data_IF_524190864994
#
_entry.id   IF_524190864994
#
_cell.length_a   1.000
_cell.length_b   1.000
_cell.length_c   1.000
_cell.angle_alpha   90.00
_cell.angle_beta   90.00
_cell.angle_gamma   90.00
#
_symmetry.space_group_name_H-M   'P 1'
#
loop_
_entity.id
_entity.type
_entity.pdbx_description
1 polymer ?
#
# COMPACT_ATOMS: atom_id res chain seq x y z
N UNK A 1 -6.85 10.21 -14.82
CA UNK A 1 -6.80 11.08 -13.48
C UNK A 1 -5.10 11.04 -13.91
N UNK A 2 -4.45 12.19 -13.71
CA UNK A 2 -3.08 11.81 -13.92
C UNK A 2 -2.72 12.00 -12.31
N UNK A 3 -1.48 11.01 -11.81
CA UNK A 3 -0.99 11.32 -10.81
C UNK A 3 0.33 9.89 -11.09
N UNK A 4 1.14 10.07 -10.00
CA UNK A 4 2.35 9.43 -9.89
C UNK A 4 2.83 9.08 -8.21
N UNK A 5 3.50 7.84 -8.32
CA UNK A 5 4.15 7.84 -6.33
C UNK A 5 4.67 9.21 -6.06
N UNK A 6 5.14 9.95 -6.54
CA UNK A 6 5.62 11.17 -5.93
C UNK A 6 4.69 11.86 -5.22
N UNK A 7 3.50 12.22 -5.58
CA UNK A 7 2.06 13.07 -5.40
C UNK A 7 1.59 11.99 -4.24
N UNK A 8 1.46 10.83 -4.13
CA UNK A 8 1.49 9.95 -2.65
C UNK A 8 2.08 10.42 -1.56
N UNK A 9 3.48 10.67 -1.88
CA UNK A 9 4.38 11.00 -1.02
C UNK A 9 4.33 12.41 -0.41
N UNK A 10 4.08 13.26 -1.52
CA UNK A 10 3.55 14.97 -1.47
C UNK A 10 2.43 15.48 -0.52
N UNK A 11 1.48 14.27 -0.75
CA UNK A 11 0.02 14.75 -0.04
C UNK A 11 0.36 14.22 1.76
N UNK A 12 0.75 12.95 1.87
CA UNK A 12 1.33 12.42 2.76
C UNK A 12 2.24 13.44 3.84
N UNK A 13 3.48 14.03 3.36
CA UNK A 13 3.89 15.17 3.44
C UNK A 13 3.33 16.23 4.35
N UNK A 14 2.13 16.74 3.11
CA UNK A 14 2.01 18.00 3.62
C UNK A 14 0.39 17.53 4.72
N UNK A 15 -0.09 16.63 4.82
CA UNK A 15 -1.22 16.14 5.76
C UNK A 15 -0.36 15.39 6.82
N UNK A 16 0.93 15.43 7.46
CA UNK A 16 1.73 15.28 8.52
C UNK A 16 2.20 16.93 8.95
N UNK A 17 2.28 17.80 7.81
CA UNK A 17 2.93 18.93 8.06
C UNK A 17 1.52 20.28 7.96
N UNK A 18 0.53 20.01 8.47
CA UNK A 18 -0.76 20.50 7.78
C UNK A 18 -1.13 21.53 9.44
N UNK A 19 -1.41 22.65 9.18
CA UNK A 19 -1.55 24.14 10.01
C UNK A 19 -2.27 23.58 11.52
N UNK A 20 -1.60 23.31 12.40
CA UNK A 20 -2.26 23.66 13.33
C UNK A 20 -3.47 24.74 13.85
N UNK A 21 -4.77 24.09 13.71
CA UNK A 21 -5.89 24.81 13.57
C UNK A 21 -5.87 25.31 15.09
N UNK A 22 -5.78 26.89 15.52
CA UNK A 22 -5.80 26.80 16.33
C UNK A 22 -7.14 26.99 17.45
N UNK A 23 -8.15 26.96 16.35
CA UNK A 23 -10.01 26.68 16.51
C UNK A 23 -10.32 24.98 17.43
N UNK A 24 -9.18 24.15 17.13
CA UNK A 24 -9.78 22.72 17.46
C UNK A 24 -9.06 22.39 18.48
N UNK A 25 -9.02 21.27 19.24
CA UNK A 25 -8.53 20.77 20.43
C UNK A 25 -7.18 20.02 19.87
N UNK A 26 -6.44 19.23 20.48
CA UNK A 26 -5.41 18.53 20.11
C UNK A 26 -5.97 17.11 19.36
N UNK A 27 -7.26 16.79 20.75
CA UNK A 27 -8.21 15.54 19.83
C UNK A 27 -8.64 16.02 18.46
N UNK A 28 -9.40 16.83 18.69
CA UNK A 28 -10.13 17.16 17.23
C UNK A 28 -9.45 17.41 15.97
N UNK A 29 -7.99 18.31 15.93
CA UNK A 29 -6.76 17.79 15.38
C UNK A 29 -6.21 16.54 14.77
N UNK A 30 -6.49 15.34 15.45
CA UNK A 30 -5.96 14.17 15.48
C UNK A 30 -6.95 13.09 14.52
N UNK A 31 -8.40 13.68 14.99
CA UNK A 31 -9.70 13.30 14.40
C UNK A 31 -10.06 13.58 12.61
N UNK A 32 -9.60 15.08 12.58
CA UNK A 32 -9.03 15.67 11.66
C UNK A 32 -8.30 14.80 10.48
N UNK A 33 -6.90 14.83 10.85
CA UNK A 33 -5.59 14.19 10.46
C UNK A 33 -6.39 12.66 10.25
N UNK A 34 -6.33 11.96 11.05
CA UNK A 34 -6.98 9.89 10.67
C UNK A 34 -7.81 10.43 9.34
N UNK A 35 -8.90 11.57 9.54
CA UNK A 35 -9.60 11.36 8.22
C UNK A 35 -9.56 11.79 7.02
N UNK A 36 -8.88 12.75 7.05
CA UNK A 36 -8.00 13.00 5.39
C UNK A 36 -7.13 12.34 5.69
N UNK A 37 -6.75 10.94 6.32
CA UNK A 37 -5.51 10.10 6.21
C UNK A 37 -6.30 8.97 5.18
N UNK A 38 -7.63 8.83 5.44
CA UNK A 38 -8.25 8.02 5.29
C UNK A 38 -8.93 7.92 3.92
N UNK A 39 -9.20 9.32 3.96
CA UNK A 39 -9.67 10.03 2.49
C UNK A 39 -8.48 9.62 1.54
N UNK A 40 -7.29 9.82 1.66
CA UNK A 40 -6.07 9.69 0.80
C UNK A 40 -5.66 8.52 0.54
N UNK A 41 -6.15 7.66 1.47
CA UNK A 41 -5.42 6.09 1.44
C UNK A 41 -7.15 5.75 0.07
N UNK A 42 -8.51 5.84 0.38
CA UNK A 42 -8.99 5.19 -0.45
C UNK A 42 -8.90 6.09 -1.94
N UNK A 43 -8.34 7.23 -2.16
CA UNK A 43 -7.91 7.83 -3.11
C UNK A 43 -6.51 7.03 -3.72
N UNK A 44 -5.86 6.35 -2.98
CA UNK A 44 -4.69 5.84 -3.68
C UNK A 44 -5.09 3.76 -3.89
N UNK A 45 -5.93 3.75 -2.96
CA UNK A 45 -7.41 2.77 -3.67
C UNK A 45 -7.58 2.73 -4.86
N UNK A 46 -8.16 3.49 -5.14
CA UNK A 46 -8.76 3.80 -6.45
C UNK A 46 -8.09 3.91 -7.46
N UNK A 47 -6.15 4.56 -7.28
CA UNK A 47 -5.39 4.82 -8.54
C UNK A 47 -4.98 3.50 -8.93
N UNK A 48 -4.52 2.41 -7.71
CA UNK A 48 -4.12 1.37 -7.63
C UNK A 48 -4.98 -0.03 -7.83
N UNK A 49 -6.15 0.09 -7.51
CA UNK A 49 -7.30 -1.18 -7.74
C UNK A 49 -6.79 -1.73 -9.32
N UNK A 50 -6.78 -3.08 -9.19
CA UNK A 50 -6.99 -3.73 -10.57
C UNK A 50 -8.72 -4.41 -10.79
N UNK A 51 -9.75 -3.93 -9.69
CA UNK A 51 -10.78 -4.20 -10.13
C UNK A 51 -11.60 -2.80 -10.74
N UNK A 52 -13.08 -3.59 -10.85
CA UNK A 52 -13.79 -2.42 -11.88
C UNK A 52 -13.78 -0.94 -11.32
N UNK A 53 -13.15 -0.26 -11.56
CA UNK A 53 -13.34 1.64 -11.43
C UNK A 53 -14.87 1.93 -10.72
N UNK A 54 -15.76 1.48 -11.37
CA UNK A 54 -16.72 2.14 -11.16
C UNK A 54 -17.67 1.60 -9.88
N UNK A 55 -17.18 0.32 -9.84
CA UNK A 55 -17.30 -0.93 -8.62
C UNK A 55 -16.54 -0.38 -7.23
N UNK A 56 -15.37 0.25 -7.50
CA UNK A 56 -14.90 0.44 -6.32
C UNK A 56 -15.31 1.73 -5.99
N UNK A 57 -15.74 2.85 -6.74
CA UNK A 57 -16.55 3.74 -6.47
C UNK A 57 -18.09 3.62 -5.52
N UNK A 58 -18.76 2.67 -6.36
CA UNK A 58 -19.99 2.01 -5.54
C UNK A 58 -19.75 1.81 -4.05
N UNK A 59 -18.59 0.81 -4.37
CA UNK A 59 -18.35 0.26 -2.70
C UNK A 59 -18.02 1.30 -1.84
N UNK A 60 -17.27 2.18 -2.21
CA UNK A 60 -16.59 3.61 -1.38
C UNK A 60 -17.95 4.24 -0.44
N UNK A 61 -18.80 4.18 -1.43
CA UNK A 61 -20.38 5.07 -1.45
C UNK A 61 -21.29 4.23 -0.22
N UNK A 62 -20.82 3.15 -0.37
CA UNK A 62 -21.99 2.04 0.57
C UNK A 62 -23.01 1.40 -0.59
N UNK A 63 -22.84 1.90 -1.37
CA UNK A 63 -23.60 1.25 -2.73
C UNK A 63 -23.71 -0.11 -2.53
N UNK A 64 -24.84 -1.01 -2.13
CA UNK A 64 -24.93 -2.36 -2.26
C UNK A 64 -25.26 -3.05 -3.53
N UNK A 65 -24.22 -2.63 -4.42
CA UNK A 65 -24.93 -3.40 -5.83
C UNK A 65 -23.74 -3.36 -6.90
N UNK A 66 -22.99 -3.66 -7.51
CA UNK A 66 -21.43 -3.91 -8.55
C UNK A 66 -21.78 -2.95 -9.55
N UNK A 67 -21.37 -2.44 -10.25
CA UNK A 67 -20.90 -1.57 -11.55
C UNK A 67 -22.22 -2.73 -12.19
N UNK A 68 -23.11 -2.20 -13.10
CA UNK A 68 -24.19 -2.64 -14.24
C UNK A 68 -22.81 -3.55 -14.97
N UNK A 69 -22.90 -4.91 -15.05
CA UNK A 69 -22.04 -5.58 -16.42
C UNK A 69 -22.50 -5.68 -17.69
N UNK A 70 -21.66 -5.30 -18.70
CA UNK A 70 -22.24 -6.00 -20.03
C UNK A 70 -21.52 -7.81 -20.08
N UNK A 71 -22.33 -7.80 -21.25
CA UNK A 71 -22.15 -9.35 -21.52
C UNK A 71 -20.57 -9.73 -21.72
N UNK A 72 -20.36 -9.07 -22.31
CA UNK A 72 -18.46 -9.01 -22.17
C UNK A 72 -18.00 -8.92 -20.78
N UNK A 73 -18.83 -9.08 -19.60
CA UNK A 73 -17.89 -9.06 -18.59
C UNK A 73 -17.55 -7.45 -18.49
N UNK A 74 -17.07 -6.08 -18.79
CA UNK A 74 -16.82 -5.12 -18.83
C UNK A 74 -17.79 -4.33 -18.13
N UNK A 75 -17.70 -3.17 -17.45
CA UNK A 75 -18.97 -2.28 -16.70
C UNK A 75 -19.38 -1.72 -18.02
N UNK A 76 -20.89 -1.43 -17.55
CA UNK A 76 -21.30 -0.59 -17.92
C UNK A 76 -20.82 0.91 -18.58
N UNK A 77 -20.62 2.11 -18.96
CA UNK A 77 -19.97 3.08 -19.46
C UNK A 77 -18.40 2.86 -19.78
N UNK A 78 -17.79 1.31 -19.40
CA UNK A 78 -16.65 1.28 -19.52
C UNK A 78 -15.26 2.02 -18.43
N UNK A 79 -14.63 1.45 -18.17
CA UNK A 79 -13.54 1.92 -17.27
C UNK A 79 -12.48 2.16 -18.04
N UNK A 80 -11.22 1.89 -17.43
CA UNK A 80 -9.40 1.89 -17.62
C UNK A 80 -9.57 0.62 -17.53
N UNK A 81 -9.92 -0.08 -16.07
CA UNK A 81 -9.58 -1.51 -15.49
C UNK A 81 -10.22 -2.40 -16.14
N UNK A 82 -11.53 -2.22 -16.93
CA UNK A 82 -12.51 -3.24 -17.46
C UNK A 82 -11.62 -3.05 -19.28
N UNK A 83 -11.24 -1.93 -19.62
CA UNK A 83 -10.97 -1.97 -20.95
C UNK A 83 -9.26 -2.11 -21.23
N UNK A 84 -8.78 -3.20 -20.03
CA UNK A 84 -7.64 -3.93 -20.28
C UNK A 84 -6.16 -3.04 -20.45
N UNK A 85 -6.34 -1.65 -19.57
CA UNK A 85 -5.36 -1.12 -20.18
C UNK A 85 -4.27 -0.40 -19.55
N UNK A 86 -3.78 -1.30 -18.74
CA UNK A 86 -2.66 -1.56 -17.96
C UNK A 86 -1.89 -2.79 -17.94
N UNK A 87 -0.94 -2.93 -17.52
CA UNK A 87 -0.34 -4.21 -17.39
C UNK A 87 -0.20 -4.53 -15.16
N UNK A 88 -0.54 -5.82 -15.46
CA UNK A 88 -0.26 -6.74 -14.16
C UNK A 88 1.56 -7.38 -13.56
N UNK A 89 1.12 -7.40 -12.71
CA UNK A 89 2.28 -7.95 -12.00
C UNK A 89 1.84 -9.53 -10.89
N UNK A 90 2.10 -10.36 -11.08
CA UNK A 90 2.24 -11.42 -9.88
C UNK A 90 2.71 -10.85 -8.90
N UNK A 91 2.53 -11.28 -8.11
CA UNK A 91 3.34 -10.59 -6.69
C UNK A 91 2.40 -11.79 -5.01
N UNK A 92 2.54 -12.80 -5.65
CA UNK A 92 1.49 -13.45 -4.84
C UNK A 92 2.21 -14.08 -3.86
N UNK A 93 3.52 -14.50 -4.19
CA UNK A 93 4.64 -15.09 -3.31
C UNK A 93 5.42 -13.81 -2.51
N UNK A 94 5.15 -12.99 -2.93
CA UNK A 94 5.78 -11.64 -1.89
C UNK A 94 4.45 -11.30 -0.83
N UNK A 95 3.03 -11.50 -1.52
CA UNK A 95 2.03 -11.02 -0.34
C UNK A 95 2.01 -12.02 0.28
N UNK A 96 2.31 -13.41 0.18
CA UNK A 96 2.25 -14.41 1.28
C UNK A 96 3.52 -14.44 2.08
N UNK A 97 4.91 -13.86 2.06
CA UNK A 97 6.19 -13.97 2.67
C UNK A 97 5.35 -12.42 3.62
N UNK A 98 4.86 -11.97 2.96
CA UNK A 98 4.73 -10.64 3.89
C UNK A 98 3.17 -10.94 5.13
N UNK A 99 2.15 -11.50 4.41
CA UNK A 99 1.42 -12.31 5.33
C UNK A 99 2.07 -12.88 6.64
N UNK A 100 3.04 -13.83 6.10
CA UNK A 100 3.77 -14.66 7.27
C UNK A 100 4.35 -13.96 8.28
N UNK A 101 5.37 -12.56 7.85
CA UNK A 101 6.01 -12.18 8.24
C UNK A 101 5.34 -11.22 9.27
N UNK A 102 3.73 -10.78 8.99
CA UNK A 102 3.08 -10.26 9.94
C UNK A 102 2.97 -11.16 11.40
N UNK A 103 2.70 -12.31 10.84
CA UNK A 103 1.98 -13.22 11.87
C UNK A 103 3.81 -13.63 12.66
N UNK A 104 4.39 -14.13 12.02
CA UNK A 104 5.97 -14.15 12.72
C UNK A 104 5.98 -13.28 13.79
N UNK A 105 5.97 -11.76 13.69
CA UNK A 105 6.05 -10.50 14.13
C UNK A 105 5.06 -10.28 15.24
N UNK A 106 3.74 -11.07 15.28
CA UNK A 106 2.78 -11.17 16.53
C UNK A 106 2.16 -9.72 16.34
N UNK A 107 2.09 -9.42 14.82
CA UNK A 107 1.11 -7.75 14.49
C UNK A 107 1.87 -6.60 15.33
N UNK A 108 2.78 -6.85 15.76
CA UNK A 108 3.10 -5.88 16.85
C UNK A 108 4.45 -4.79 16.18
N UNK A 109 4.59 -4.53 14.71
CA UNK A 109 5.56 -3.81 14.47
C UNK A 109 5.04 -3.04 12.83
N UNK A 110 5.84 -1.91 12.64
CA UNK A 110 5.20 -1.11 11.41
C UNK A 110 5.85 -1.48 10.53
N UNK A 111 5.37 -1.30 9.07
CA UNK A 111 5.86 -1.64 7.75
C UNK A 111 7.25 -1.72 7.50
N UNK A 112 8.13 -0.77 7.94
CA UNK A 112 9.56 -0.50 7.98
C UNK A 112 10.65 -1.60 8.05
N UNK A 113 10.19 -2.55 9.51
CA UNK A 113 10.56 -3.06 10.38
C UNK A 113 10.57 -4.47 9.78
N UNK A 114 9.07 -4.86 9.17
CA UNK A 114 8.18 -5.96 8.04
C UNK A 114 9.34 -6.33 6.94
N UNK A 115 9.58 -4.99 6.19
CA UNK A 115 10.06 -4.75 5.43
C UNK A 115 11.82 -5.24 5.37
N UNK A 116 12.61 -4.86 6.28
CA UNK A 116 13.36 -5.12 7.24
C UNK A 116 14.18 -6.68 7.36
N UNK A 117 12.89 -7.38 7.97
CA UNK A 117 12.85 -8.71 8.35
C UNK A 117 13.02 -9.63 7.07
N UNK A 118 12.07 -9.50 6.03
CA UNK A 118 12.15 -10.10 4.89
C UNK A 118 13.09 -9.83 3.75
N UNK A 119 13.81 -8.57 4.02
CA UNK A 119 15.33 -8.53 3.49
C UNK A 119 16.17 -8.80 4.40
N UNK A 120 16.25 -9.72 5.32
CA UNK A 120 17.59 -10.03 5.78
C UNK A 120 18.40 -8.99 6.48
N UNK A 121 17.79 -7.93 7.07
CA UNK A 121 18.75 -6.67 7.41
C UNK A 121 19.27 -6.95 8.69
N UNK A 122 20.46 -6.70 8.78
CA UNK A 122 21.06 -6.87 10.15
C UNK A 122 21.34 -5.68 10.91
N UNK A 123 20.17 -4.36 10.84
CA UNK A 123 19.84 -3.64 11.55
C UNK A 123 19.66 -3.62 12.79
N UNK A 124 19.94 -3.02 14.05
CA UNK A 124 20.52 -2.59 14.90
C UNK A 124 19.14 -2.48 15.71
N UNK A 125 17.81 -1.80 15.24
CA UNK A 125 16.33 -1.70 15.44
C UNK A 125 15.50 -2.97 15.16
N UNK A 126 15.94 -3.89 14.72
CA UNK A 126 15.41 -5.53 15.16
C UNK A 126 15.83 -6.02 15.80
N UNK A 127 17.13 -5.91 16.61
CA UNK A 127 17.48 -7.24 17.56
C UNK A 127 16.75 -7.35 18.66
N UNK A 128 16.11 -6.86 19.08
CA UNK A 128 14.94 -6.97 20.06
C UNK A 128 13.97 -8.30 19.46
N UNK A 129 13.75 -8.41 18.00
CA UNK A 129 12.72 -9.11 17.61
C UNK A 129 13.38 -10.86 17.80
N UNK A 130 14.57 -10.66 17.77
CA UNK A 130 15.76 -11.94 17.13
C UNK A 130 15.21 -12.20 16.22
N UNK A 131 15.36 -11.19 15.06
CA UNK A 131 14.94 -11.53 13.57
C UNK A 131 16.01 -13.03 13.11
N UNK A 132 16.69 -13.42 13.22
CA UNK A 132 17.19 -14.44 12.63
C UNK A 132 16.79 -15.83 12.84
N UNK A 133 15.94 -15.66 14.41
CA UNK A 133 15.24 -16.97 14.39
C UNK A 133 13.95 -16.98 13.79
N UNK A 134 13.63 -15.82 13.03
CA UNK A 134 11.91 -15.80 12.95
C UNK A 134 12.20 -16.68 11.04
N UNK A 135 11.27 -17.44 10.98
CA UNK A 135 11.09 -18.21 9.31
C UNK A 135 11.16 -17.20 8.10
N UNK A 136 10.43 -15.84 8.35
CA UNK A 136 10.56 -15.42 7.09
C UNK A 136 12.07 -14.28 7.20
N UNK A 137 13.11 -14.30 8.25
CA UNK A 137 14.23 -13.59 7.85
C UNK A 137 14.97 -14.44 6.81
N UNK A 138 14.80 -12.93 5.40
CA UNK A 138 15.54 -12.87 4.61
C UNK A 138 14.72 -13.69 3.27
N UNK A 139 13.34 -14.30 3.16
CA UNK A 139 12.64 -14.77 2.44
C UNK A 139 12.50 -13.45 1.46
N UNK A 140 13.00 -12.54 1.04
CA UNK A 140 12.55 -11.99 0.29
C UNK A 140 13.79 -10.82 -0.28
N UNK A 141 14.95 -11.60 0.20
CA UNK A 141 16.58 -10.72 0.15
C UNK A 141 16.74 -10.56 -1.21
N UNK A 142 16.06 -11.16 -2.53
CA UNK A 142 16.39 -11.09 -3.78
C UNK A 142 15.56 -9.41 -4.48
N UNK A 143 14.16 -9.43 -3.56
CA UNK A 143 13.08 -8.84 -3.77
C UNK A 143 13.74 -7.26 -3.84
N UNK A 144 13.34 -6.04 -4.17
CA UNK A 144 13.79 -4.56 -3.82
C UNK A 144 12.78 -4.21 -2.61
N UNK A 145 13.54 -3.36 -1.70
CA UNK A 145 12.63 -2.91 -1.11
C UNK A 145 11.65 -2.20 -1.12
N UNK A 146 11.49 -1.00 -2.24
CA UNK A 146 10.69 -0.68 -3.08
C UNK A 146 9.40 -1.59 -3.29
N UNK A 147 9.27 -2.61 -3.94
CA UNK A 147 8.44 -3.65 -4.56
C UNK A 147 7.38 -4.11 -3.03
N UNK A 148 8.28 -4.59 -2.25
CA UNK A 148 7.95 -5.37 -0.82
C UNK A 148 7.07 -4.04 -0.44
N UNK A 149 7.51 -2.79 -0.28
CA UNK A 149 6.30 -1.98 0.30
C UNK A 149 5.09 -1.23 -0.72
N UNK A 150 5.15 -1.49 -1.96
CA UNK A 150 4.20 -1.43 -2.90
C UNK A 150 3.50 -2.72 -2.73
N UNK A 151 3.66 -3.52 -2.69
CA UNK A 151 2.82 -4.97 -1.85
C UNK A 151 2.10 -4.83 -0.93
N UNK A 152 2.61 -4.70 0.19
CA UNK A 152 2.49 -4.29 1.14
C UNK A 152 1.61 -3.08 1.51
N UNK A 153 2.15 -2.06 1.28
CA UNK A 153 1.01 -1.14 1.35
C UNK A 153 -0.45 -1.28 -0.11
N UNK A 154 -0.61 -1.93 -0.99
CA UNK A 154 -1.39 -2.69 -2.11
C UNK A 154 -2.58 -3.23 -1.12
N UNK A 155 -1.66 -4.51 -0.27
CA UNK A 155 -2.54 -5.82 0.73
C UNK A 155 -3.23 -4.77 2.32
N UNK A 156 -2.98 -3.84 2.16
CA UNK A 156 -4.02 -2.43 3.05
C UNK A 156 -4.39 -2.12 2.53
N UNK A 157 -4.76 -1.71 1.16
CA UNK A 157 -5.82 -0.97 0.59
C UNK A 157 -6.72 -1.98 0.39
N UNK A 158 -6.59 -2.95 -0.64
CA UNK A 158 -6.94 -4.32 -0.27
C UNK A 158 -7.77 -4.89 0.98
N UNK A 159 -7.76 -4.78 1.61
CA UNK A 159 -8.08 -5.23 2.68
C UNK A 159 -7.14 -6.66 4.07
N UNK A 160 -6.11 -6.84 3.02
CA UNK A 160 -5.44 -8.23 3.56
C UNK A 160 -4.76 -7.44 4.83
N UNK A 161 -3.99 -6.41 4.92
CA UNK A 161 -3.71 -6.13 5.98
C UNK A 161 -4.31 -4.91 6.36
N UNK A 162 -4.25 -4.22 7.76
CA UNK A 162 -4.73 -2.92 8.44
C UNK A 162 -3.50 -2.09 8.74
N UNK A 163 -3.65 -0.83 8.80
CA UNK A 163 -2.50 0.05 9.29
C UNK A 163 -2.54 0.81 10.22
N UNK A 164 -2.36 0.41 11.42
CA UNK A 164 -3.27 1.27 12.68
C UNK A 164 -2.39 3.21 12.74
N UNK A 165 -3.43 3.90 13.16
CA UNK A 165 -3.20 5.36 13.38
C UNK A 165 -2.49 5.57 14.27
N UNK A 166 -1.32 7.04 14.28
CA UNK A 166 -0.86 7.38 15.06
C UNK A 166 0.79 7.42 14.93
N UNK A 167 1.19 7.90 15.83
CA UNK A 167 2.33 8.41 15.37
C UNK A 167 3.56 7.10 15.01
N UNK A 168 3.34 5.54 15.53
CA UNK A 168 3.97 4.92 15.32
C UNK A 168 3.37 3.51 14.47
N UNK A 169 2.75 3.69 13.25
CA UNK A 169 1.82 2.67 13.01
C UNK A 169 1.96 1.66 12.54
N UNK A 170 1.43 0.33 13.26
CA UNK A 170 1.91 -1.18 13.29
C UNK A 170 0.77 -1.98 12.33
N UNK A 171 1.73 -2.64 11.29
CA UNK A 171 0.84 -3.40 10.43
C UNK A 171 0.27 -4.82 11.11
N UNK A 172 -1.50 -5.10 11.18
CA UNK A 172 -2.05 -5.98 11.46
C UNK A 172 -3.11 -6.88 10.15
N UNK A 173 -3.61 -7.93 10.64
CA UNK A 173 -4.32 -8.65 9.79
C UNK A 173 -5.32 -7.78 9.12
N UNK A 174 -5.92 -7.17 8.18
CA UNK A 174 -7.23 -7.10 7.65
C UNK A 174 -8.28 -8.14 7.72
N UNK A 175 -9.55 -7.85 7.28
CA UNK A 175 -10.79 -8.66 7.28
C UNK A 175 -10.59 -9.87 5.68
N UNK A 176 -9.73 -9.88 5.12
CA UNK A 176 -8.94 -10.32 4.49
C UNK A 176 -8.14 -11.34 4.33
N UNK A 177 -7.53 -11.10 5.62
CA UNK A 177 -6.02 -11.53 5.86
C UNK A 177 -5.96 -13.19 5.66
N UNK A 178 -7.19 -14.04 5.92
CA UNK A 178 -7.72 -15.22 5.66
C UNK A 178 -7.52 -15.77 3.81
N UNK A 179 -7.51 -15.36 3.59
CA UNK A 179 -7.23 -15.55 1.73
C UNK A 179 -5.91 -15.82 1.00
N UNK A 180 -5.37 -14.92 2.42
CA UNK A 180 -3.44 -14.93 1.66
C UNK A 180 -2.55 -16.40 2.34
N UNK A 181 -3.46 -17.70 2.79
CA UNK A 181 -3.12 -19.02 3.17
C UNK A 181 -4.07 -19.40 2.35
N UNK A 182 -4.84 -19.40 1.86
CA UNK A 182 -5.61 -20.22 0.89
C UNK A 182 -4.55 -21.00 -0.73
N UNK A 183 -4.81 -22.45 -0.75
CA UNK A 183 -4.18 -22.74 -1.71
C UNK A 183 -4.46 -21.95 -3.58
N UNK A 184 -5.17 -21.74 -3.43
CA UNK A 184 -5.66 -20.77 -4.57
C UNK A 184 -5.58 -19.44 -4.61
N UNK A 185 -5.16 -18.76 -3.87
CA UNK A 185 -4.78 -17.48 -3.30
C UNK A 185 -3.60 -17.32 -4.45
N UNK A 186 -4.05 -15.94 -5.07
CA UNK A 186 -3.61 -15.30 -6.64
C UNK A 186 -4.31 -13.79 -6.25
N UNK A 187 -2.54 -13.30 -6.39
CA UNK A 187 -2.32 -11.49 -5.91
C UNK A 187 -1.54 -10.70 -6.98
N UNK A 188 -2.13 -10.38 -7.71
CA UNK A 188 -2.03 -9.38 -9.00
C UNK A 188 -1.95 -7.68 -8.68
N UNK A 189 -0.96 -7.27 -9.12
CA UNK A 189 -1.16 -5.65 -8.67
C UNK A 189 -0.63 -4.98 -10.16
N UNK A 190 -0.84 -3.70 -10.92
CA UNK A 190 -0.65 -2.95 -11.47
C UNK A 190 1.23 -2.81 -11.50
N UNK A 191 1.22 -2.53 -12.33
CA UNK A 191 3.12 -2.22 -12.56
C UNK A 191 2.77 -0.95 -12.80
N UNK A 192 3.24 -0.27 -11.73
CA UNK A 192 3.83 1.04 -11.78
C UNK A 192 5.22 1.24 -12.50
N UNK A 193 4.69 1.89 -13.45
CA UNK A 193 6.09 2.78 -14.17
C UNK A 193 6.59 4.11 -13.24
N UNK A 194 7.48 3.39 -13.20
CA UNK A 194 8.67 4.92 -12.55
C UNK A 194 9.69 5.49 -13.09
N UNK A 195 9.60 7.16 -13.55
CA UNK A 195 10.14 7.40 -14.22
C UNK A 195 11.67 7.31 -13.69
N UNK A 196 12.95 6.71 -13.77
CA UNK A 196 13.64 7.27 -13.04
C UNK A 196 14.27 8.56 -13.44
N UNK A 197 14.27 8.86 -11.91
CA UNK A 197 15.25 10.76 -11.93
C UNK A 197 16.19 10.89 -12.82
N UNK A 198 16.20 11.14 -13.90
CA UNK A 198 17.40 11.35 -14.57
C UNK A 198 18.59 12.46 -13.77
N UNK A 199 19.75 11.91 -13.36
CA UNK A 199 20.57 12.65 -12.57
C UNK A 199 20.42 13.92 -13.33
N UNK A 200 20.09 15.32 -12.90
CA UNK A 200 20.50 16.50 -13.28
C UNK A 200 21.85 16.70 -13.59
N UNK A 201 22.34 17.02 -14.90
CA UNK A 201 23.61 16.80 -15.19
C UNK A 201 24.15 18.01 -14.71
N UNK A 202 25.25 17.55 -13.82
CA UNK A 202 25.79 19.09 -13.52
C UNK A 202 26.00 20.22 -14.94
N UNK A 203 25.72 21.89 -14.43
CA UNK A 203 26.03 22.68 -15.41
C UNK A 203 27.34 22.56 -15.69
N UNK A 204 28.83 22.70 -16.68
CA UNK A 204 29.73 22.92 -16.36
C UNK A 204 29.77 24.40 -15.70
N UNK A 205 30.67 24.62 -14.63
CA UNK A 205 31.48 26.04 -14.30
C UNK A 205 32.24 26.75 -15.45
N UNK A 206 31.59 27.47 -15.70
CA UNK A 206 32.35 28.73 -16.91
C UNK A 206 33.44 29.26 -15.99
N UNK A 207 34.76 29.07 -15.78
CA UNK A 207 35.89 29.89 -15.52
C UNK A 207 35.71 31.17 -16.53
#
# INVERSE_FOLDING_TARGET
>A
LLWNESDIATRRRLLDSDYENERLTAEEQEVVRASKRRLLNAMIGYCRTTDCLHEYMTRYFGEAGGAAVRDDGACVGGCANCGNTFETVDVTDIARAISRCVHDVNQKVGSGKIVKVLRGSKAQDLNYLHPVDLPTYGMLSATSEVQIRDVLSQMATDGFLSISEGSMPIVRFGERAAETVAPNFHYEIKKIERKHATKRAESPSVG
#
